data_IF_760478983563
#
_entry.id   IF_760478983563
#
_cell.length_a   1.000
_cell.length_b   1.000
_cell.length_c   1.000
_cell.angle_alpha   90.00
_cell.angle_beta   90.00
_cell.angle_gamma   90.00
#
_symmetry.space_group_name_H-M   'P 1'
#
loop_
_entity.id
_entity.type
_entity.pdbx_description
1 polymer ?
#
# COMPACT_ATOMS: atom_id res chain seq x y z
N UNK A 1 19.79 -18.67 -3.13
CA UNK A 1 17.97 -18.78 -2.94
C UNK A 1 16.91 -18.13 -3.56
N UNK A 2 17.38 -16.46 -3.10
CA UNK A 2 16.08 -15.75 -3.50
C UNK A 2 16.43 -15.26 -4.45
N UNK A 3 16.98 -15.46 -5.47
CA UNK A 3 17.34 -15.63 -6.84
C UNK A 3 16.62 -16.07 -7.85
N UNK A 4 16.36 -17.96 -7.70
CA UNK A 4 16.05 -18.35 -8.39
C UNK A 4 14.44 -17.80 -7.98
N UNK A 5 13.89 -18.02 -6.92
CA UNK A 5 12.54 -17.38 -6.13
C UNK A 5 11.74 -16.03 -7.40
N UNK A 6 12.97 -14.96 -7.89
CA UNK A 6 12.56 -14.01 -8.09
C UNK A 6 12.44 -14.26 -9.62
N UNK A 7 13.41 -14.98 -10.80
CA UNK A 7 12.96 -15.40 -11.74
C UNK A 7 12.17 -16.43 -12.00
N UNK A 8 11.72 -17.12 -11.05
CA UNK A 8 10.53 -18.35 -11.14
C UNK A 8 9.21 -16.98 -11.47
N UNK A 9 9.23 -16.27 -10.42
CA UNK A 9 7.68 -15.04 -10.37
C UNK A 9 7.74 -14.00 -11.46
N UNK A 10 8.60 -13.88 -12.32
CA UNK A 10 9.22 -13.50 -13.48
C UNK A 10 8.63 -13.83 -14.64
N UNK A 11 9.00 -15.60 -14.71
CA UNK A 11 8.51 -16.09 -15.99
C UNK A 11 6.97 -16.32 -15.56
N UNK A 12 6.16 -16.42 -14.26
CA UNK A 12 4.58 -16.80 -14.52
C UNK A 12 4.18 -15.77 -15.08
N UNK A 13 4.53 -14.38 -14.59
CA UNK A 13 3.87 -13.24 -15.25
C UNK A 13 4.12 -12.91 -16.79
N UNK A 14 5.52 -12.91 -17.40
CA UNK A 14 5.25 -13.23 -18.85
C UNK A 14 4.67 -14.28 -19.13
N UNK A 15 4.06 -15.10 -18.75
CA UNK A 15 3.10 -16.78 -19.32
C UNK A 15 2.03 -15.89 -19.40
N UNK A 16 1.31 -15.46 -18.56
CA UNK A 16 0.22 -14.63 -18.36
C UNK A 16 0.00 -13.86 -19.98
N UNK A 17 0.87 -12.58 -20.22
CA UNK A 17 0.89 -12.10 -21.08
C UNK A 17 0.52 -12.14 -22.23
N UNK A 18 1.67 -13.67 -22.81
CA UNK A 18 1.26 -14.39 -24.34
C UNK A 18 0.25 -15.11 -24.71
N UNK A 19 -0.61 -15.05 -23.70
CA UNK A 19 -1.83 -15.99 -24.03
C UNK A 19 -3.32 -15.24 -24.45
N UNK A 20 -2.64 -14.07 -24.62
CA UNK A 20 -3.98 -12.76 -25.28
C UNK A 20 -3.33 -12.46 -26.68
N UNK A 21 -3.88 -13.39 -27.39
CA UNK A 21 -3.43 -12.83 -29.32
C UNK A 21 -3.37 -13.78 -30.07
N UNK A 22 -4.57 -13.44 -30.99
CA UNK A 22 -4.05 -13.07 -32.47
C UNK A 22 -5.69 -12.28 -32.69
N UNK A 23 -6.00 -11.45 -33.27
CA UNK A 23 -4.33 -10.93 -34.61
C UNK A 23 -5.64 -9.30 -34.87
N UNK A 24 -4.70 -8.47 -35.63
CA UNK A 24 -5.15 -6.96 -35.71
C UNK A 24 -5.97 -6.65 -37.19
N UNK A 25 -6.40 -5.95 -37.12
CA UNK A 25 -7.27 -4.79 -38.12
C UNK A 25 -8.32 -3.72 -38.62
N UNK A 26 -8.17 -2.58 -39.21
CA UNK A 26 -7.74 -1.51 -38.81
C UNK A 26 -9.60 -0.42 -39.28
N UNK A 27 -9.53 0.93 -38.35
CA UNK A 27 -9.52 1.67 -38.55
C UNK A 27 -9.58 3.14 -37.66
N UNK A 28 -8.62 4.29 -38.11
CA UNK A 28 -8.33 5.53 -38.11
C UNK A 28 -9.04 6.49 -37.23
N UNK A 29 -8.87 7.06 -36.04
CA UNK A 29 -8.58 7.96 -35.41
C UNK A 29 -7.63 8.21 -34.08
N UNK A 30 -6.69 9.34 -33.94
CA UNK A 30 -6.31 9.53 -32.94
C UNK A 30 -6.94 10.26 -31.99
N UNK A 31 -8.11 9.38 -31.41
CA UNK A 31 -8.83 10.19 -30.37
C UNK A 31 -7.79 9.33 -29.10
N UNK A 32 -7.35 10.01 -27.96
CA UNK A 32 -6.78 9.45 -26.47
C UNK A 32 -7.77 8.40 -26.23
N UNK A 33 -7.10 7.17 -26.41
CA UNK A 33 -7.46 6.13 -26.05
C UNK A 33 -7.73 5.99 -24.25
N UNK A 34 -9.06 5.86 -23.97
CA UNK A 34 -9.24 6.10 -22.39
C UNK A 34 -7.94 5.30 -21.51
N UNK A 35 -7.36 5.71 -20.73
CA UNK A 35 -6.45 4.69 -19.29
C UNK A 35 -6.89 3.92 -19.10
N UNK A 36 -6.79 2.75 -19.07
CA UNK A 36 -7.48 1.73 -17.92
C UNK A 36 -7.27 2.44 -16.99
N UNK A 37 -8.43 2.22 -16.29
CA UNK A 37 -9.43 2.71 -15.10
C UNK A 37 -8.81 1.41 -14.01
N UNK A 38 -8.20 1.73 -12.79
CA UNK A 38 -7.76 1.35 -11.70
C UNK A 38 -8.61 0.43 -11.41
N UNK A 39 -8.48 -1.21 -11.40
CA UNK A 39 -9.51 -1.82 -10.52
C UNK A 39 -9.66 -1.49 -8.48
N UNK A 40 -10.95 -1.22 -8.36
CA UNK A 40 -10.96 -0.96 -6.62
C UNK A 40 -9.88 -2.10 -5.95
N UNK A 41 -9.31 -1.50 -4.78
CA UNK A 41 -8.84 -2.47 -3.99
C UNK A 41 -9.81 -3.18 -3.22
N UNK A 42 -9.80 -4.98 -2.81
CA UNK A 42 -10.59 -5.38 -2.28
C UNK A 42 -10.47 -5.14 -0.69
N UNK A 43 -11.71 -5.10 -0.34
CA UNK A 43 -11.90 -4.60 1.13
C UNK A 43 -10.91 -5.41 2.59
N UNK A 44 -10.51 -6.72 2.18
CA UNK A 44 -9.86 -7.70 3.07
C UNK A 44 -8.63 -7.16 2.82
N UNK A 45 -8.09 -6.57 1.74
CA UNK A 45 -6.65 -5.81 1.74
C UNK A 45 -6.66 -4.75 1.65
N UNK A 46 -7.31 -3.65 2.09
CA UNK A 46 -7.54 -2.44 2.72
C UNK A 46 -7.77 -2.60 4.18
N UNK A 47 -8.30 -3.75 4.83
CA UNK A 47 -8.03 -3.64 6.33
C UNK A 47 -7.05 -4.42 6.66
N UNK A 48 -6.60 -5.49 6.07
CA UNK A 48 -5.39 -5.89 6.26
C UNK A 48 -4.09 -5.45 6.19
N UNK A 49 -3.81 -3.97 5.05
CA UNK A 49 -2.92 -3.05 5.14
C UNK A 49 -3.29 -2.10 6.30
N UNK A 50 -4.17 -1.60 6.54
CA UNK A 50 -4.43 -0.79 8.06
C UNK A 50 -3.70 -1.60 9.09
N UNK A 51 -4.65 -2.65 9.57
CA UNK A 51 -4.24 -3.77 10.77
C UNK A 51 -2.88 -3.67 11.09
N UNK A 52 -2.11 -3.88 9.54
CA UNK A 52 -0.72 -4.37 9.84
C UNK A 52 0.34 -3.08 10.18
N UNK A 53 -0.09 -1.86 9.38
CA UNK A 53 0.62 -0.55 9.51
C UNK A 53 0.30 -0.03 10.88
N UNK A 54 -0.90 -0.11 11.41
CA UNK A 54 -1.21 0.44 12.99
C UNK A 54 -0.76 -0.51 14.04
N UNK A 55 -0.86 -1.53 13.54
CA UNK A 55 -0.24 -2.78 14.35
C UNK A 55 1.59 -2.66 15.02
N UNK A 56 1.79 -1.68 14.12
CA UNK A 56 3.55 -1.62 13.80
C UNK A 56 3.79 0.10 14.49
N UNK A 57 2.91 0.66 14.30
CA UNK A 57 2.65 2.12 14.91
C UNK A 57 2.36 1.97 16.63
N UNK A 58 1.25 1.13 16.79
CA UNK A 58 1.18 0.84 18.28
C UNK A 58 2.21 0.26 18.69
N UNK A 59 3.25 -0.46 18.19
CA UNK A 59 4.32 -1.08 18.97
C UNK A 59 5.18 -0.19 19.39
N UNK A 60 5.23 0.27 18.22
CA UNK A 60 6.27 2.09 18.93
C UNK A 60 5.67 2.68 20.06
N UNK A 61 4.36 2.42 19.82
CA UNK A 61 3.37 3.69 20.81
C UNK A 61 3.36 3.08 22.64
N UNK A 62 3.51 1.56 22.42
CA UNK A 62 3.27 0.64 23.60
C UNK A 62 4.76 0.52 24.50
N UNK A 63 6.29 1.05 23.26
CA UNK A 63 7.34 0.83 24.05
C UNK A 63 7.73 2.08 24.60
N UNK A 64 6.73 3.23 24.49
CA UNK A 64 7.08 4.69 24.51
C UNK A 64 8.21 5.27 23.97
N UNK A 65 8.37 4.44 22.77
CA UNK A 65 9.05 5.42 21.45
C UNK A 65 8.72 6.74 21.04
N UNK A 66 9.49 7.73 21.24
CA UNK A 66 9.43 9.28 21.41
C UNK A 66 8.70 9.55 19.83
N UNK A 67 7.97 10.57 19.78
CA UNK A 67 7.00 10.51 18.43
C UNK A 67 7.99 11.37 17.15
N UNK A 68 9.37 11.78 17.57
CA UNK A 68 9.82 11.98 16.51
C UNK A 68 10.88 11.16 16.12
N UNK A 69 11.49 9.83 16.51
CA UNK A 69 12.12 9.05 16.70
C UNK A 69 11.35 7.90 15.35
N UNK A 70 9.81 7.81 15.45
CA UNK A 70 8.59 7.01 14.75
C UNK A 70 8.56 7.86 13.75
N UNK A 71 8.16 9.20 13.58
CA UNK A 71 8.56 10.05 12.52
C UNK A 71 9.91 9.56 11.68
N UNK A 72 11.19 10.26 12.31
CA UNK A 72 12.46 9.76 11.46
C UNK A 72 12.55 8.20 10.78
N UNK A 73 11.99 6.67 11.47
CA UNK A 73 11.62 5.45 10.70
C UNK A 73 11.09 5.84 9.42
N UNK A 74 9.66 6.60 9.92
CA UNK A 74 8.50 6.60 8.98
C UNK A 74 9.23 7.47 7.14
N UNK A 75 9.66 8.47 7.49
CA UNK A 75 10.96 8.96 6.41
C UNK A 75 11.63 8.64 6.07
N UNK A 76 12.31 7.44 6.90
CA UNK A 76 13.34 6.54 6.01
C UNK A 76 12.59 5.92 5.11
N UNK A 77 11.51 4.77 6.02
CA UNK A 77 10.53 4.21 5.02
C UNK A 77 10.16 4.57 3.59
N UNK A 78 9.48 5.91 3.98
CA UNK A 78 9.17 6.30 2.97
C UNK A 78 9.89 6.86 1.45
N UNK A 79 11.13 7.09 2.07
CA UNK A 79 12.77 7.51 0.93
C UNK A 79 13.07 6.05 0.42
N UNK A 80 12.84 4.82 0.97
CA UNK A 80 13.67 3.22 0.31
C UNK A 80 12.24 3.26 -0.36
N UNK A 81 11.02 3.23 -0.41
CA UNK A 81 10.03 3.27 -1.55
C UNK A 81 10.03 3.23 -2.87
N UNK A 82 10.03 2.35 -3.36
CA UNK A 82 9.77 3.01 -4.93
C UNK A 82 8.35 4.50 -5.16
N UNK A 83 9.21 5.26 -6.28
CA UNK A 83 8.82 6.54 -6.92
C UNK A 83 6.94 6.25 -6.45
N UNK A 84 6.66 5.97 -6.95
CA UNK A 84 4.77 5.83 -6.74
C UNK A 84 4.40 5.68 -5.48
N UNK A 85 5.12 4.67 -4.79
CA UNK A 85 4.87 4.48 -3.24
C UNK A 85 5.66 5.46 -2.13
N UNK A 86 6.92 6.00 -2.53
CA UNK A 86 7.48 7.10 -2.00
C UNK A 86 6.57 8.24 -1.74
N UNK A 87 5.88 8.89 -3.05
CA UNK A 87 4.93 9.77 -3.36
C UNK A 87 3.54 9.89 -2.17
N UNK A 88 3.23 8.36 -2.52
CA UNK A 88 2.11 8.12 -1.58
C UNK A 88 2.06 8.35 -0.23
N UNK A 89 3.42 7.52 0.48
CA UNK A 89 3.88 7.36 1.50
C UNK A 89 4.17 9.04 2.25
N UNK A 90 4.51 9.78 1.55
CA UNK A 90 4.89 10.88 1.83
C UNK A 90 3.70 12.10 1.98
N UNK A 91 2.64 11.63 1.10
CA UNK A 91 1.48 12.83 1.04
C UNK A 91 0.54 12.10 2.25
N UNK A 92 0.45 10.70 2.24
CA UNK A 92 -0.42 10.15 3.00
C UNK A 92 -0.18 9.44 4.80
N UNK A 93 0.67 9.00 4.51
CA UNK A 93 1.28 8.38 5.79
C UNK A 93 1.72 9.99 6.47
N UNK A 94 3.17 10.54 6.17
CA UNK A 94 3.63 11.67 7.14
C UNK A 94 3.02 12.62 7.55
N UNK A 95 2.07 13.47 7.13
CA UNK A 95 1.28 13.92 7.30
C UNK A 95 0.34 13.61 8.54
N UNK A 96 0.07 12.68 8.42
CA UNK A 96 -0.74 11.99 9.47
C UNK A 96 -0.49 11.54 10.87
N UNK A 97 0.89 11.07 10.45
CA UNK A 97 1.48 9.91 11.60
C UNK A 97 1.05 10.16 13.11
N UNK A 98 1.27 11.49 13.56
CA UNK A 98 1.06 12.39 15.00
C UNK A 98 -0.21 11.67 15.23
N UNK A 99 -0.93 12.02 14.71
CA UNK A 99 -2.53 11.33 14.86
C UNK A 99 -2.88 9.87 14.96
N UNK A 100 -2.17 9.46 13.88
CA UNK A 100 -2.15 7.86 13.86
C UNK A 100 -1.57 7.38 15.12
N UNK A 101 -0.26 7.97 15.60
CA UNK A 101 0.77 7.57 16.78
C UNK A 101 -0.32 8.05 18.30
N UNK A 102 -0.58 9.17 18.50
CA UNK A 102 -1.71 9.68 19.39
C UNK A 102 -3.03 8.50 19.73
N UNK A 103 -3.86 8.19 18.97
CA UNK A 103 -4.78 7.77 18.62
C UNK A 103 -4.82 6.10 18.71
N UNK A 104 -3.68 5.27 18.13
CA UNK A 104 -3.21 4.14 18.97
C UNK A 104 -2.58 3.86 19.93
N UNK A 105 -2.72 5.24 20.71
CA UNK A 105 -2.16 4.93 22.14
C UNK A 105 -3.36 4.73 23.32
N UNK A 106 -4.46 4.84 22.53
CA UNK A 106 -5.59 4.86 22.99
C UNK A 106 -6.50 3.77 22.23
N UNK A 107 -6.11 2.56 21.48
CA UNK A 107 -6.99 2.24 20.56
C UNK A 107 -6.57 0.68 19.82
N UNK A 108 -7.09 -0.22 20.09
CA UNK A 108 -5.82 -1.35 18.91
C UNK A 108 -6.35 -1.18 17.67
N UNK A 109 -5.46 -1.86 17.40
CA UNK A 109 -5.81 -1.94 15.42
C UNK A 109 -6.91 -1.89 14.28
N UNK A 110 -7.35 -3.19 15.00
CA UNK A 110 -8.69 -3.00 14.76
C UNK A 110 -9.64 -2.15 14.97
N UNK A 111 -9.89 -1.75 16.12
CA UNK A 111 -10.47 -0.44 16.69
C UNK A 111 -10.39 0.86 15.76
N UNK A 112 -8.70 0.83 15.48
CA UNK A 112 -8.36 2.25 15.03
C UNK A 112 -8.75 1.89 13.24
N UNK A 113 -8.78 0.90 12.27
CA UNK A 113 -8.97 0.18 11.41
C UNK A 113 -10.80 0.63 11.12
N UNK A 114 -11.00 0.30 11.93
CA UNK A 114 -12.72 0.23 11.87
C UNK A 114 -13.34 1.73 12.25
N UNK A 115 -12.81 2.80 12.90
CA UNK A 115 -12.86 3.36 12.92
C UNK A 115 -13.03 4.47 11.97
N UNK A 116 -11.48 4.14 11.08
CA UNK A 116 -11.35 4.78 9.83
C UNK A 116 -11.86 4.19 8.55
N UNK A 117 -12.93 3.24 8.97
CA UNK A 117 -13.34 3.34 7.43
C UNK A 117 -12.50 1.97 6.77
N UNK A 118 -11.55 1.71 7.43
CA UNK A 118 -10.41 0.76 6.29
C UNK A 118 -10.67 -0.98 6.62
N UNK A 119 -11.41 -1.08 7.65
CA UNK A 119 -11.99 -2.19 8.13
C UNK A 119 -13.66 -2.34 8.60
N UNK A 120 -14.91 -2.83 7.52
CA UNK A 120 -16.34 -3.17 8.04
C UNK A 120 -16.23 -3.25 9.45
N UNK A 121 -17.20 -3.30 10.25
CA UNK A 121 -17.48 -3.29 11.75
C UNK A 121 -18.20 -4.14 11.45
N UNK A 122 -18.22 -5.34 12.44
CA UNK A 122 -18.49 -6.82 12.30
C UNK A 122 -20.37 -6.62 13.57
#
# INVERSE_FOLDING_TARGET
>A
MKTVLVLAILSCVALTIYAQGPEPEPTRGPGPEPEPTPEPIPDELRCDTCVTLADIIKGYADEHIPLDEVRHEAEKLCRDLPEQLREACERELLPNLDKVYEELKQHTPLEFCTKHEQCKKE
#
